data_IF_144223994140
#
_entry.id   IF_144223994140
#
_cell.length_a   1.000
_cell.length_b   1.000
_cell.length_c   1.000
_cell.angle_alpha   90.00
_cell.angle_beta   90.00
_cell.angle_gamma   90.00
#
_symmetry.space_group_name_H-M   'P 1'
#
loop_
_entity.id
_entity.type
_entity.pdbx_description
1 polymer ?
#
# COMPACT_ATOMS: atom_id res chain seq x y z
N UNK A 1 37.62 -12.62 -5.30
CA UNK A 1 37.70 -13.57 -4.62
C UNK A 1 36.37 -12.62 -4.16
N UNK A 2 35.80 -11.86 -3.24
CA UNK A 2 34.82 -11.28 -2.77
C UNK A 2 34.33 -10.72 -3.97
N UNK A 3 34.36 -10.22 -4.88
CA UNK A 3 33.79 -9.96 -5.97
C UNK A 3 33.23 -10.93 -7.49
N UNK A 4 34.05 -11.59 -7.22
CA UNK A 4 33.55 -12.46 -8.39
C UNK A 4 32.77 -13.58 -7.79
N UNK A 5 32.59 -13.93 -6.69
CA UNK A 5 31.26 -14.68 -5.69
C UNK A 5 30.23 -14.14 -6.22
N UNK A 6 30.01 -12.74 -6.09
CA UNK A 6 28.91 -11.48 -6.06
C UNK A 6 28.42 -11.52 -7.52
N UNK A 7 29.65 -11.44 -8.65
CA UNK A 7 29.24 -11.35 -9.57
C UNK A 7 28.79 -12.77 -10.21
N UNK A 8 29.43 -14.24 -9.81
CA UNK A 8 28.98 -15.06 -10.03
C UNK A 8 27.70 -15.55 -9.52
N UNK A 9 26.87 -14.54 -8.36
CA UNK A 9 25.51 -15.06 -8.02
C UNK A 9 24.82 -14.03 -8.47
N UNK A 10 24.93 -12.88 -9.16
CA UNK A 10 24.65 -12.50 -10.19
C UNK A 10 24.07 -13.00 -11.75
N UNK A 11 24.72 -13.67 -11.99
CA UNK A 11 24.71 -14.55 -13.16
C UNK A 11 24.10 -15.51 -13.07
N UNK A 12 24.11 -16.18 -12.08
CA UNK A 12 23.23 -17.91 -11.68
C UNK A 12 21.83 -17.49 -11.41
N UNK A 13 21.35 -15.73 -10.71
CA UNK A 13 20.26 -15.59 -10.43
C UNK A 13 19.20 -14.78 -11.81
N UNK A 14 19.81 -14.43 -13.23
CA UNK A 14 18.96 -14.09 -13.98
C UNK A 14 17.83 -14.45 -14.37
N UNK A 15 17.91 -16.32 -15.05
CA UNK A 15 16.81 -17.06 -15.20
C UNK A 15 15.79 -16.77 -13.64
N UNK A 16 16.09 -16.98 -12.37
CA UNK A 16 14.90 -17.36 -11.67
C UNK A 16 14.42 -15.76 -10.98
N UNK A 17 15.24 -14.41 -11.51
CA UNK A 17 15.03 -13.35 -11.11
C UNK A 17 13.87 -12.41 -12.47
N UNK A 18 13.58 -13.34 -13.22
CA UNK A 18 12.65 -13.02 -14.43
C UNK A 18 11.27 -12.67 -13.78
N UNK A 19 11.26 -11.13 -13.71
CA UNK A 19 9.92 -10.57 -13.51
C UNK A 19 9.51 -10.87 -14.85
N UNK A 20 8.20 -11.25 -14.78
CA UNK A 20 7.31 -10.98 -15.89
C UNK A 20 7.03 -9.83 -16.54
N UNK A 21 6.63 -9.58 -17.81
CA UNK A 21 6.38 -8.53 -18.33
C UNK A 21 4.92 -8.04 -17.78
N UNK A 22 4.77 -6.67 -17.23
CA UNK A 22 3.78 -6.06 -16.82
C UNK A 22 2.93 -5.26 -18.46
N UNK A 23 1.94 -5.57 -18.28
CA UNK A 23 0.69 -4.71 -19.33
C UNK A 23 -0.27 -4.58 -18.45
N UNK A 24 -0.62 -4.30 -17.03
CA UNK A 24 -1.23 -3.50 -16.19
C UNK A 24 -2.35 -4.62 -15.65
N UNK A 25 -2.18 -5.98 -15.55
CA UNK A 25 -2.90 -7.20 -15.05
C UNK A 25 -2.07 -7.70 -13.93
N UNK A 26 -2.92 -8.85 -13.77
CA UNK A 26 -1.76 -9.44 -11.70
C UNK A 26 -0.77 -8.17 -11.50
N UNK A 27 -1.49 -7.19 -10.89
CA UNK A 27 -0.39 -6.04 -10.19
C UNK A 27 -0.04 -6.53 -9.23
N UNK A 28 -0.55 -6.82 -8.45
CA UNK A 28 0.32 -7.48 -6.67
C UNK A 28 1.02 -8.49 -7.08
N UNK A 29 0.89 -9.50 -8.08
CA UNK A 29 2.29 -10.63 -8.43
C UNK A 29 3.11 -9.67 -8.79
N UNK A 30 3.06 -8.85 -9.90
CA UNK A 30 4.56 -8.19 -10.60
C UNK A 30 5.04 -7.67 -9.40
N UNK A 31 4.05 -6.50 -8.58
CA UNK A 31 4.76 -5.97 -7.23
C UNK A 31 5.62 -6.61 -6.69
N UNK A 32 5.05 -7.96 -5.95
CA UNK A 32 6.06 -8.98 -5.22
C UNK A 32 7.24 -9.28 -6.00
N UNK A 33 7.01 -9.59 -7.29
CA UNK A 33 8.22 -10.47 -7.75
C UNK A 33 9.42 -8.89 -7.73
N UNK A 34 8.92 -8.10 -8.69
CA UNK A 34 9.61 -6.78 -8.16
C UNK A 34 10.37 -6.38 -6.87
N UNK A 35 9.70 -6.14 -6.21
CA UNK A 35 10.29 -6.03 -4.69
C UNK A 35 11.45 -7.10 -4.60
N UNK A 36 10.80 -8.17 -4.77
CA UNK A 36 11.96 -9.14 -4.68
C UNK A 36 13.33 -8.74 -4.88
N UNK A 37 13.13 -8.68 -6.47
CA UNK A 37 14.37 -8.07 -7.32
C UNK A 37 15.12 -6.74 -6.68
N UNK A 38 14.76 -5.70 -6.64
CA UNK A 38 14.84 -4.47 -6.10
C UNK A 38 15.03 -4.83 -4.67
N UNK A 39 15.02 -5.48 -4.14
CA UNK A 39 15.57 -5.96 -3.03
C UNK A 39 16.77 -7.01 -2.86
N UNK A 40 17.07 -8.13 -3.46
CA UNK A 40 18.20 -8.77 -3.46
C UNK A 40 19.16 -7.52 -4.55
N UNK A 41 19.11 -6.57 -5.24
CA UNK A 41 19.69 -5.58 -5.64
C UNK A 41 20.19 -4.73 -4.56
N UNK A 42 19.59 -4.60 -3.46
CA UNK A 42 19.80 -3.62 -2.42
C UNK A 42 19.21 -2.33 -2.90
N UNK A 43 18.21 -2.00 -3.20
CA UNK A 43 17.56 -0.77 -4.01
C UNK A 43 16.80 -0.01 -3.67
N UNK A 44 15.93 -1.26 -3.11
CA UNK A 44 14.39 -0.95 -3.04
C UNK A 44 13.99 0.10 -1.92
N UNK A 45 15.20 0.68 -1.41
CA UNK A 45 14.95 1.75 -0.32
C UNK A 45 14.64 2.80 -0.99
N UNK A 46 14.83 2.71 -2.30
CA UNK A 46 14.89 4.21 -3.46
C UNK A 46 13.64 4.65 -3.60
N UNK A 47 12.42 3.54 -3.36
CA UNK A 47 11.35 3.56 -3.94
C UNK A 47 10.30 4.46 -2.62
N UNK A 48 10.79 3.90 -1.35
CA UNK A 48 10.40 4.42 -0.24
C UNK A 48 11.25 5.87 0.49
N UNK A 49 10.94 6.86 0.36
CA UNK A 49 11.41 8.08 0.78
C UNK A 49 11.77 8.06 2.68
N UNK A 50 10.86 6.99 3.22
CA UNK A 50 11.43 6.96 4.84
C UNK A 50 12.29 5.81 5.02
N UNK A 51 13.09 5.12 4.25
CA UNK A 51 13.74 4.01 4.48
C UNK A 51 15.04 4.34 5.19
N UNK A 52 15.59 5.85 4.21
CA UNK A 52 16.95 6.11 4.12
C UNK A 52 17.17 7.46 3.78
N UNK A 53 16.45 8.45 4.63
CA UNK A 53 16.75 9.88 4.30
C UNK A 53 18.58 10.73 4.11
N UNK A 54 18.32 11.03 2.65
CA UNK A 54 19.56 11.66 2.74
C UNK A 54 19.46 13.05 3.47
N UNK A 55 20.45 13.37 4.47
CA UNK A 55 20.64 14.54 5.71
C UNK A 55 21.13 15.17 4.71
N UNK A 56 21.52 16.29 5.03
CA UNK A 56 22.48 17.45 3.91
C UNK A 56 23.77 17.78 5.14
N UNK A 57 24.83 17.91 5.33
CA UNK A 57 25.87 17.97 6.63
C UNK A 57 25.49 19.19 6.74
N UNK A 58 25.58 19.48 8.06
CA UNK A 58 25.67 21.53 8.41
C UNK A 58 27.24 21.78 7.99
N UNK A 59 27.22 22.87 7.82
CA UNK A 59 28.02 23.90 7.38
C UNK A 59 29.37 23.30 8.03
N UNK A 60 29.82 23.29 9.82
CA UNK A 60 30.59 23.27 10.68
C UNK A 60 30.96 21.69 10.79
N UNK A 61 30.55 20.42 9.96
CA UNK A 61 30.87 19.35 10.06
C UNK A 61 32.43 19.01 9.16
N UNK A 62 33.40 18.04 9.62
CA UNK A 62 34.74 17.79 8.78
C UNK A 62 34.71 17.63 7.69
N UNK A 63 35.53 17.72 6.80
CA UNK A 63 35.79 17.66 5.14
C UNK A 63 35.73 16.15 5.01
N UNK A 64 36.15 15.05 5.91
CA UNK A 64 35.73 14.01 5.97
C UNK A 64 34.22 13.38 5.94
N UNK A 65 33.21 14.19 6.67
CA UNK A 65 32.18 13.81 6.62
C UNK A 65 31.09 14.49 5.69
N UNK A 66 32.27 15.25 4.56
CA UNK A 66 31.07 16.29 3.85
C UNK A 66 31.25 14.89 2.64
N UNK A 67 32.90 14.63 2.85
CA UNK A 67 33.30 13.74 1.58
C UNK A 67 32.25 12.39 1.04
N UNK A 68 31.82 11.43 2.28
CA UNK A 68 31.17 10.50 3.28
C UNK A 68 29.98 10.77 2.84
N UNK A 69 28.92 11.74 2.88
CA UNK A 69 28.12 12.44 2.08
C UNK A 69 27.86 12.39 0.57
N UNK A 70 28.94 12.83 0.21
CA UNK A 70 28.88 13.02 -1.61
C UNK A 70 29.00 11.40 -1.84
N UNK A 71 29.80 10.60 -1.68
CA UNK A 71 29.55 9.06 -1.79
C UNK A 71 28.68 8.40 -1.64
N UNK A 72 27.83 9.25 -0.57
CA UNK A 72 26.11 8.35 -0.51
C UNK A 72 25.21 9.21 -1.52
N UNK A 73 25.49 10.43 -1.59
CA UNK A 73 24.34 11.16 -2.54
C UNK A 73 24.93 10.53 -3.93
N UNK A 74 26.03 10.23 -4.03
CA UNK A 74 26.07 9.89 -5.79
C UNK A 74 25.56 8.22 -5.62
N UNK A 75 25.86 7.18 -4.96
CA UNK A 75 25.19 6.42 -4.72
C UNK A 75 23.86 5.97 -4.79
N UNK A 76 23.21 7.03 -3.92
CA UNK A 76 21.90 6.85 -3.96
C UNK A 76 21.20 7.01 -5.78
N UNK A 77 21.96 8.36 -6.11
CA UNK A 77 21.70 8.72 -7.68
C UNK A 77 21.74 7.63 -8.33
N UNK A 78 23.15 6.56 -8.45
CA UNK A 78 22.92 5.66 -9.29
C UNK A 78 22.18 4.53 -9.20
N UNK A 79 21.50 4.39 -7.92
CA UNK A 79 20.37 2.97 -7.42
C UNK A 79 19.21 4.00 -7.62
N UNK A 80 19.18 4.76 -7.49
CA UNK A 80 17.56 5.57 -8.45
C UNK A 80 17.60 5.66 -9.74
N UNK A 81 18.66 5.54 -10.34
CA UNK A 81 18.18 5.56 -11.88
C UNK A 81 18.59 3.49 -12.54
N UNK A 82 19.28 2.78 -11.69
CA UNK A 82 19.52 1.34 -11.80
C UNK A 82 17.60 0.64 -11.28
N UNK A 83 16.94 1.37 -10.32
CA UNK A 83 15.78 1.33 -9.93
C UNK A 83 14.72 1.62 -11.12
N UNK A 84 14.72 2.74 -11.35
CA UNK A 84 14.19 3.17 -12.61
C UNK A 84 14.14 1.99 -13.89
N UNK A 85 15.21 2.03 -14.21
CA UNK A 85 15.56 0.83 -15.47
C UNK A 85 15.18 -0.32 -15.00
N UNK A 86 15.40 -1.00 -13.78
CA UNK A 86 14.28 -2.08 -13.73
C UNK A 86 12.75 -2.08 -13.68
N UNK A 87 12.31 -1.29 -13.37
CA UNK A 87 11.20 -1.30 -13.37
C UNK A 87 10.70 -0.74 -14.63
N UNK A 88 11.08 -0.21 -15.28
CA UNK A 88 10.70 0.59 -16.73
C UNK A 88 11.08 -0.83 -17.60
N UNK A 89 11.95 -1.67 -18.20
CA UNK A 89 12.23 -2.60 -18.87
C UNK A 89 11.19 -3.91 -17.76
N UNK A 90 10.17 -3.77 -17.36
CA UNK A 90 9.28 -5.06 -17.24
C UNK A 90 8.42 -4.66 -17.25
N UNK A 91 8.04 -3.56 -17.96
CA UNK A 91 6.87 -2.74 -18.60
C UNK A 91 6.60 -3.43 -19.51
N UNK A 92 5.42 -3.37 -20.10
CA UNK A 92 5.07 -3.34 -21.83
C UNK A 92 4.93 -1.93 -22.49
N UNK A 93 5.55 -1.80 -23.61
CA UNK A 93 5.92 -0.68 -24.45
C UNK A 93 4.71 0.46 -24.27
N UNK A 94 3.49 0.18 -24.34
CA UNK A 94 2.79 1.72 -23.96
C UNK A 94 2.78 1.79 -22.35
N UNK A 95 3.13 0.90 -21.48
CA UNK A 95 2.90 1.90 -19.98
C UNK A 95 4.83 2.42 -20.18
N UNK A 96 5.50 1.85 -20.88
CA UNK A 96 7.34 2.36 -21.10
C UNK A 96 6.48 3.85 -21.01
N UNK A 97 5.87 3.98 -22.07
CA UNK A 97 5.83 5.79 -23.06
C UNK A 97 4.89 6.28 -22.23
N UNK A 98 4.40 5.46 -21.25
CA UNK A 98 3.31 6.15 -20.33
C UNK A 98 4.07 7.16 -19.04
N UNK A 99 5.44 6.23 -18.73
CA UNK A 99 5.74 6.16 -17.43
C UNK A 99 7.36 6.82 -17.34
N UNK A 100 7.89 6.49 -19.01
CA UNK A 100 9.46 6.61 -19.00
C UNK A 100 9.75 8.43 -19.18
N UNK A 101 8.87 9.22 -18.64
CA UNK A 101 9.22 10.49 -18.11
C UNK A 101 9.23 11.07 -16.84
N UNK A 102 8.82 10.18 -15.86
CA UNK A 102 9.00 10.01 -14.55
C UNK A 102 10.52 10.06 -13.58
N UNK A 103 11.15 10.89 -13.28
CA UNK A 103 12.60 10.62 -12.77
C UNK A 103 12.35 9.71 -11.72
N UNK A 104 11.81 10.66 -10.85
CA UNK A 104 12.10 10.31 -9.50
C UNK A 104 11.12 8.70 -9.00
N UNK A 105 12.01 7.59 -8.83
CA UNK A 105 11.31 6.03 -8.66
C UNK A 105 10.30 6.26 -7.47
N UNK A 106 10.31 7.11 -6.53
CA UNK A 106 9.41 7.51 -5.37
C UNK A 106 8.36 7.32 -6.12
N UNK A 107 8.16 8.81 -6.99
CA UNK A 107 6.85 9.16 -7.96
C UNK A 107 6.32 8.38 -8.54
N UNK A 108 7.11 7.68 -9.58
CA UNK A 108 6.65 6.71 -10.51
C UNK A 108 6.22 5.43 -9.59
N UNK A 109 6.44 4.98 -8.65
CA UNK A 109 6.60 3.85 -8.38
C UNK A 109 5.20 3.77 -7.47
N UNK A 110 4.93 5.16 -6.80
CA UNK A 110 3.33 5.23 -6.17
C UNK A 110 2.46 5.27 -7.44
N UNK A 111 2.42 6.23 -8.91
CA UNK A 111 1.51 6.49 -10.13
C UNK A 111 1.79 4.97 -9.63
N UNK A 112 2.41 4.35 -10.09
CA UNK A 112 2.13 2.81 -10.54
C UNK A 112 0.84 1.86 -9.57
N UNK A 113 1.49 2.03 -8.58
CA UNK A 113 0.87 1.70 -7.59
C UNK A 113 -0.52 1.85 -7.54
N UNK A 114 -1.19 3.64 -7.62
CA UNK A 114 -2.11 4.05 -7.33
C UNK A 114 -3.42 3.61 -8.32
N UNK A 115 -2.93 3.77 -9.48
CA UNK A 115 -3.52 3.26 -10.99
C UNK A 115 -3.70 1.59 -10.93
N UNK A 116 -2.91 0.67 -10.19
CA UNK A 116 -2.88 -0.41 -11.11
C UNK A 116 -2.97 -1.71 -9.51
N UNK A 117 -2.89 -0.93 -8.37
CA UNK A 117 -3.71 -1.61 -7.12
C UNK A 117 -5.27 -1.80 -7.47
N UNK A 118 -5.91 -2.68 -8.45
CA UNK A 118 -7.12 -2.84 -8.64
C UNK A 118 -7.99 -3.71 -7.62
N UNK A 119 -6.91 -4.96 -7.10
CA UNK A 119 -7.32 -5.88 -5.91
C UNK A 119 -7.40 -5.08 -4.59
N UNK A 120 -6.97 -3.95 -4.28
CA UNK A 120 -7.26 -3.04 -3.00
C UNK A 120 -8.74 -2.41 -3.96
N UNK A 121 -8.85 -1.58 -5.10
CA UNK A 121 -10.24 -0.80 -5.10
C UNK A 121 -11.08 -2.05 -5.57
N UNK A 122 -10.86 -3.24 -5.73
CA UNK A 122 -12.12 -4.49 -5.97
C UNK A 122 -12.57 -5.01 -4.70
N UNK A 123 -11.35 -4.96 -3.71
CA UNK A 123 -11.67 -5.98 -2.54
C UNK A 123 -12.25 -4.39 -1.53
N UNK A 124 -11.76 -3.76 -1.89
CA UNK A 124 -12.35 -1.83 -1.29
C UNK A 124 -14.51 -2.19 -1.75
N UNK A 125 -14.39 -1.84 -2.87
CA UNK A 125 -15.63 -1.51 -3.46
C UNK A 125 -16.40 -3.41 -2.92
N UNK A 126 -16.20 -4.15 -2.88
CA UNK A 126 -16.90 -5.25 -2.23
C UNK A 126 -16.91 -5.24 -0.87
N UNK A 127 -15.92 -4.99 -0.08
CA UNK A 127 -16.06 -4.99 1.78
C UNK A 127 -16.82 -3.70 2.08
N UNK A 128 -17.37 -2.61 0.98
CA UNK A 128 -17.77 -0.92 1.35
C UNK A 128 -19.31 -1.37 0.96
N UNK A 129 -19.78 -2.20 -0.11
CA UNK A 129 -20.37 -2.43 -0.24
C UNK A 129 -21.47 -3.56 0.30
N UNK A 130 -20.60 -4.82 0.81
CA UNK A 130 -21.32 -5.92 1.98
C UNK A 130 -21.27 -4.96 3.33
N UNK A 131 -20.40 -3.68 3.46
CA UNK A 131 -20.76 -3.15 4.80
C UNK A 131 -21.98 -2.27 4.65
N UNK A 132 -22.31 -1.60 3.46
CA UNK A 132 -23.23 -0.77 3.28
C UNK A 132 -24.62 -1.57 3.04
N UNK A 133 -24.86 -2.71 2.67
CA UNK A 133 -25.45 -3.37 2.56
C UNK A 133 -26.28 -4.61 3.79
N UNK A 134 -25.52 -4.36 4.57
CA UNK A 134 -25.03 -5.34 6.23
C UNK A 134 -26.92 -5.17 6.60
N UNK A 135 -27.62 -5.90 6.82
CA UNK A 135 -28.47 -5.94 7.27
C UNK A 135 -28.94 -7.41 8.49
N UNK A 136 -29.31 -6.96 9.95
CA UNK A 136 -29.77 -7.92 10.63
C UNK A 136 -30.90 -8.38 10.56
N UNK A 137 -31.01 -9.91 11.29
CA UNK A 137 -31.71 -10.56 11.05
C UNK A 137 -32.38 -11.02 12.62
N UNK A 138 -33.26 -11.20 13.21
CA UNK A 138 -34.23 -11.22 14.34
C UNK A 138 -33.83 -12.96 14.64
N UNK A 139 -33.55 -13.53 14.09
CA UNK A 139 -32.98 -15.46 13.51
C UNK A 139 -31.88 -15.46 14.13
N UNK A 140 -30.55 -14.71 14.45
CA UNK A 140 -29.53 -14.71 14.55
C UNK A 140 -29.15 -13.68 15.95
N UNK A 141 -28.33 -14.17 16.45
CA UNK A 141 -27.62 -13.56 17.84
C UNK A 141 -27.27 -12.14 17.47
N UNK A 142 -28.12 -11.08 18.40
CA UNK A 142 -27.57 -9.55 17.43
C UNK A 142 -25.60 -9.81 17.78
N UNK A 143 -25.45 -10.28 18.83
CA UNK A 143 -23.76 -10.05 19.23
C UNK A 143 -22.95 -10.34 17.95
N UNK A 144 -23.31 -11.96 17.89
CA UNK A 144 -22.48 -12.66 16.20
C UNK A 144 -22.79 -11.57 15.02
N UNK A 145 -23.67 -11.09 14.74
CA UNK A 145 -23.93 -9.98 13.76
C UNK A 145 -23.45 -8.70 13.66
N UNK A 146 -23.04 -8.24 15.31
CA UNK A 146 -22.00 -6.92 15.52
C UNK A 146 -20.76 -7.33 14.85
N UNK A 147 -20.18 -8.53 15.24
CA UNK A 147 -19.32 -9.03 15.54
C UNK A 147 -18.82 -9.41 13.86
N UNK A 148 -19.51 -9.97 12.98
CA UNK A 148 -19.34 -9.76 11.98
C UNK A 148 -19.39 -8.46 11.31
N UNK A 149 -19.83 -7.19 11.60
CA UNK A 149 -19.89 -5.96 10.94
C UNK A 149 -18.70 -5.47 11.43
N UNK A 150 -18.08 -5.86 12.64
CA UNK A 150 -16.85 -5.34 13.09
C UNK A 150 -15.86 -6.02 12.09
N UNK A 151 -16.01 -7.23 11.91
CA UNK A 151 -14.75 -8.13 11.14
C UNK A 151 -14.68 -7.19 10.03
N UNK A 152 -16.10 -6.59 9.27
CA UNK A 152 -15.74 -5.87 8.05
C UNK A 152 -15.39 -4.44 8.03
N UNK A 153 -15.61 -3.83 9.04
CA UNK A 153 -14.57 -2.27 9.85
C UNK A 153 -13.31 -2.81 9.43
N UNK A 154 -12.82 -3.76 10.67
CA UNK A 154 -11.39 -4.15 10.59
C UNK A 154 -11.28 -4.73 9.36
N UNK A 155 -11.50 -5.22 8.47
CA UNK A 155 -10.97 -5.16 7.16
C UNK A 155 -10.87 -4.44 6.08
N UNK A 156 -11.91 -3.39 6.27
CA UNK A 156 -12.07 -1.76 5.60
C UNK A 156 -10.49 -1.00 6.22
N UNK A 157 -10.44 -1.10 7.84
CA UNK A 157 -8.96 -0.26 8.23
C UNK A 157 -7.63 -0.92 8.02
N UNK A 158 -7.66 -2.13 7.40
CA UNK A 158 -6.25 -2.81 6.86
C UNK A 158 -5.85 -2.24 5.53
N UNK A 159 -7.22 -1.39 4.93
CA UNK A 159 -7.15 -1.61 3.69
C UNK A 159 -7.18 0.24 3.49
N UNK A 160 -6.82 0.62 4.85
CA UNK A 160 -6.76 2.50 5.25
C UNK A 160 -7.39 3.11 4.94
N UNK A 161 -9.22 2.60 5.14
CA UNK A 161 -10.37 3.41 5.36
C UNK A 161 -10.75 3.29 7.31
N UNK A 162 -10.17 4.36 7.35
CA UNK A 162 -11.22 4.60 8.87
C UNK A 162 -12.41 4.53 8.61
N UNK A 163 -13.19 4.17 9.66
CA UNK A 163 -14.33 3.89 9.79
C UNK A 163 -14.76 4.70 11.06
N UNK A 164 -15.14 6.29 11.68
CA UNK A 164 -15.12 6.88 12.48
C UNK A 164 -15.82 5.65 13.53
N UNK A 165 -15.89 5.88 15.05
CA UNK A 165 -16.38 4.86 15.41
C UNK A 165 -17.86 5.52 16.28
N UNK A 166 -18.41 7.05 15.97
CA UNK A 166 -19.62 7.14 15.57
C UNK A 166 -20.10 6.83 14.71
N UNK A 167 -19.54 6.70 13.41
CA UNK A 167 -20.41 6.22 12.56
C UNK A 167 -20.37 4.70 12.59
N UNK A 168 -19.55 3.73 13.14
CA UNK A 168 -19.52 2.64 13.56
C UNK A 168 -21.02 1.97 14.28
N UNK A 169 -21.17 3.19 15.52
CA UNK A 169 -22.26 3.08 16.33
C UNK A 169 -23.69 2.90 15.75
N UNK A 170 -23.54 4.36 14.87
CA UNK A 170 -25.22 4.69 13.87
C UNK A 170 -25.12 3.36 12.99
N UNK A 171 -23.88 2.61 12.31
CA UNK A 171 -24.44 1.67 11.44
C UNK A 171 -24.90 0.49 11.86
N UNK A 172 -24.40 0.33 13.57
CA UNK A 172 -24.73 -0.71 14.20
C UNK A 172 -26.21 -0.60 14.51
N UNK A 173 -26.41 1.18 14.56
CA UNK A 173 -28.07 1.06 15.94
C UNK A 173 -29.01 0.75 14.23
N UNK A 174 -28.66 1.62 12.80
CA UNK A 174 -29.50 1.47 11.59
C UNK A 174 -29.54 -0.10 10.83
N UNK A 175 -28.84 -1.04 11.43
CA UNK A 175 -28.35 -2.55 10.78
C UNK A 175 -29.65 -3.47 12.17
N UNK A 176 -29.94 -2.84 13.45
CA UNK A 176 -31.01 -3.44 14.16
C UNK A 176 -31.76 -4.28 13.55
N UNK A 177 -32.41 -5.57 14.06
CA UNK A 177 -33.38 -6.01 13.31
C UNK A 177 -34.68 -5.90 13.75
N UNK A 178 -35.96 -6.01 13.65
CA UNK A 178 -37.29 -5.72 13.10
C UNK A 178 -37.58 -5.38 14.99
N UNK A 179 -37.55 -6.95 15.54
CA UNK A 179 -37.74 -7.06 16.65
C UNK A 179 -36.76 -5.74 17.61
N UNK A 180 -36.13 -5.28 17.45
CA UNK A 180 -35.10 -4.29 17.91
C UNK A 180 -35.56 -2.88 17.92
N UNK A 181 -36.35 -2.28 16.87
CA UNK A 181 -37.30 -0.91 16.72
C UNK A 181 -37.42 0.04 17.43
N UNK A 182 -37.95 -0.95 18.76
CA UNK A 182 -38.52 0.15 20.00
C UNK A 182 -37.26 0.63 20.40
N UNK A 183 -35.92 -0.34 20.78
CA UNK A 183 -34.81 -0.02 21.38
C UNK A 183 -34.07 1.32 20.43
N UNK A 184 -34.37 0.92 18.55
CA UNK A 184 -33.53 1.55 18.18
C UNK A 184 -34.37 3.35 18.07
N UNK A 185 -35.91 2.69 18.36
CA UNK A 185 -36.13 4.33 18.41
C UNK A 185 -35.87 5.41 19.83
N UNK A 186 -35.78 4.58 20.89
CA UNK A 186 -35.14 5.04 22.17
C UNK A 186 -33.58 5.82 21.97
N UNK A 187 -32.73 5.17 21.56
CA UNK A 187 -31.34 5.02 21.81
C UNK A 187 -31.60 6.23 20.47
N UNK A 188 -31.99 7.05 19.53
CA UNK A 188 -32.42 7.83 18.10
C UNK A 188 -32.71 9.16 19.07
N UNK A 189 -33.85 9.04 19.86
CA UNK A 189 -34.49 10.20 20.59
C UNK A 189 -33.23 10.37 21.95
N UNK A 190 -32.55 9.71 22.42
CA UNK A 190 -31.90 9.67 23.76
C UNK A 190 -30.94 10.74 22.61
N UNK A 191 -29.99 9.98 21.93
CA UNK A 191 -29.05 10.60 21.47
C UNK A 191 -29.32 12.36 21.01
N UNK A 192 -30.39 13.28 20.36
CA UNK A 192 -30.82 14.22 20.25
C UNK A 192 -30.86 14.68 21.12
N UNK A 193 -31.22 14.21 22.42
CA UNK A 193 -31.31 15.33 23.82
C UNK A 193 -30.30 15.84 24.46
N UNK A 194 -28.72 14.76 23.80
CA UNK A 194 -27.96 15.01 24.51
C UNK A 194 -26.88 15.87 23.38
N UNK A 195 -27.24 16.57 22.04
CA UNK A 195 -26.38 17.30 21.44
C UNK A 195 -27.54 18.64 21.19
N UNK A 196 -28.47 18.86 21.38
CA UNK A 196 -29.28 19.61 20.86
C UNK A 196 -29.42 21.00 22.08
#
# INVERSE_FOLDING_TARGET
MASETNAVFIVMNQDFMKVERFDGTNFTRWKDKMLFLLSVLNIAYVIDPMTLPLVEPKEDVSIEEKAIFEIKKKRRTDDEFACRGHILNTLSDQLYDLYMLIQSPVKFWKAVEEKYNTERQGTYKFLMLKFFEFKMVDSVPILDQVHELQMLVNRLCDLKIVIPELLQVRAIISKLPLGWNDYRKKVIAYSRRVHG
#
